data_IF_980488138514
#
_entry.id   IF_980488138514
#
_cell.length_a   1.000
_cell.length_b   1.000
_cell.length_c   1.000
_cell.angle_alpha   90.00
_cell.angle_beta   90.00
_cell.angle_gamma   90.00
#
_symmetry.space_group_name_H-M   'P 1'
#
loop_
_entity.id
_entity.type
_entity.pdbx_description
1 polymer ?
#
# COMPACT_ATOMS: atom_id res chain seq x y z
N UNK A 1 19.71 -6.94 23.32
CA UNK A 1 20.08 -8.23 22.57
C UNK A 1 18.79 -7.63 21.33
N UNK A 2 18.64 -7.16 20.75
CA UNK A 2 17.80 -6.58 19.34
C UNK A 2 17.66 -8.04 18.30
N UNK A 3 16.49 -8.42 18.69
CA UNK A 3 16.38 -9.84 17.56
C UNK A 3 16.47 -9.47 16.17
N UNK A 4 17.16 -9.54 15.06
CA UNK A 4 16.90 -9.10 14.13
C UNK A 4 16.55 -10.38 13.50
N UNK A 5 15.31 -10.38 13.55
CA UNK A 5 13.79 -11.15 12.63
C UNK A 5 14.25 -10.62 11.12
N UNK A 6 15.10 -11.05 10.29
CA UNK A 6 15.21 -10.84 9.07
C UNK A 6 13.42 -10.97 7.99
N UNK A 7 13.00 -9.82 8.17
CA UNK A 7 11.50 -9.29 7.36
C UNK A 7 12.06 -10.02 6.28
N UNK A 8 11.54 -11.52 5.61
CA UNK A 8 11.70 -11.99 4.75
C UNK A 8 10.37 -11.52 3.79
N UNK A 9 10.36 -10.48 2.77
CA UNK A 9 9.67 -9.79 1.97
C UNK A 9 9.67 -10.36 0.96
N UNK A 10 8.66 -10.90 0.38
CA UNK A 10 8.47 -11.13 -0.59
C UNK A 10 8.14 -10.20 -1.73
N UNK A 11 9.14 -9.77 -2.72
CA UNK A 11 8.84 -8.80 -3.61
C UNK A 11 7.97 -9.26 -5.16
N UNK A 12 7.14 -9.17 -5.51
CA UNK A 12 7.01 -9.41 -6.52
C UNK A 12 6.56 -8.20 -7.63
N UNK A 13 7.72 -7.89 -8.49
CA UNK A 13 7.58 -6.59 -9.62
C UNK A 13 7.18 -7.64 -10.66
N UNK A 14 6.72 -7.13 -11.70
CA UNK A 14 6.81 -8.16 -13.21
C UNK A 14 7.68 -6.89 -13.82
N UNK A 15 8.87 -7.41 -14.30
CA UNK A 15 9.63 -6.32 -15.17
C UNK A 15 8.54 -5.64 -15.77
N UNK A 16 7.43 -6.04 -16.43
CA UNK A 16 7.09 -5.59 -17.48
C UNK A 16 5.80 -4.58 -17.10
N UNK A 17 5.05 -4.67 -15.80
CA UNK A 17 4.24 -3.88 -14.73
C UNK A 17 4.78 -2.92 -14.32
N UNK A 18 5.29 -1.57 -14.24
CA UNK A 18 6.14 -0.62 -13.94
C UNK A 18 4.56 0.08 -12.72
N UNK A 19 3.33 -0.21 -13.42
CA UNK A 19 2.46 0.74 -12.98
C UNK A 19 1.60 -0.51 -11.36
N UNK A 20 2.07 -1.70 -10.91
CA UNK A 20 1.76 -2.43 -9.82
C UNK A 20 3.10 -2.65 -9.43
N UNK A 21 3.10 -2.90 -8.02
CA UNK A 21 4.31 -3.93 -6.86
C UNK A 21 3.65 -3.74 -5.83
N UNK A 22 3.71 -4.79 -4.90
CA UNK A 22 3.28 -5.14 -3.76
C UNK A 22 4.20 -6.02 -2.74
N UNK A 23 4.41 -5.34 -1.87
CA UNK A 23 5.31 -6.49 -0.53
C UNK A 23 4.14 -6.90 0.25
N UNK A 24 4.88 -8.29 0.85
CA UNK A 24 3.71 -8.87 2.06
C UNK A 24 4.59 -9.47 3.24
N UNK A 25 4.65 -9.54 4.08
CA UNK A 25 4.91 -10.23 5.27
C UNK A 25 4.05 -10.50 6.20
N UNK A 26 4.48 -10.83 7.56
CA UNK A 26 3.73 -11.39 8.27
C UNK A 26 2.87 -10.72 9.44
N UNK A 27 3.20 -9.36 9.00
CA UNK A 27 2.21 -7.71 9.36
C UNK A 27 1.43 -7.51 8.16
N UNK A 28 1.67 -7.02 7.41
CA UNK A 28 0.89 -6.14 6.27
C UNK A 28 0.92 -6.86 4.79
N UNK A 29 0.33 -6.24 4.03
CA UNK A 29 0.67 -6.19 2.59
C UNK A 29 0.59 -5.10 2.36
N UNK A 30 1.64 -4.52 1.53
CA UNK A 30 1.54 -2.81 1.47
C UNK A 30 1.48 -3.14 -0.54
N UNK A 31 0.86 -2.30 -1.20
CA UNK A 31 0.51 -2.41 -2.95
C UNK A 31 0.69 -1.12 -2.93
N UNK A 32 1.62 -0.66 -4.00
CA UNK A 32 1.38 0.51 -4.93
C UNK A 32 1.19 0.19 -6.11
N UNK A 33 0.32 1.36 -6.42
CA UNK A 33 -0.97 1.28 -7.88
C UNK A 33 -0.16 2.45 -8.30
N UNK A 34 0.26 2.64 -9.87
CA UNK A 34 0.63 4.26 -10.45
C UNK A 34 -0.37 3.81 -11.65
N UNK A 35 -0.56 3.22 -12.72
CA UNK A 35 -1.32 3.05 -13.48
C UNK A 35 -2.94 3.27 -13.24
N UNK A 36 -3.84 3.23 -14.28
CA UNK A 36 -4.86 3.45 -15.03
C UNK A 36 -5.55 1.81 -15.36
N UNK A 37 -4.45 0.82 -15.66
CA UNK A 37 -4.89 -0.63 -16.52
C UNK A 37 -4.10 -1.33 -16.15
N UNK A 38 -4.45 -2.42 -14.61
CA UNK A 38 -3.30 -3.05 -14.43
C UNK A 38 -3.89 -4.50 -15.02
N UNK A 39 -3.03 -5.29 -15.59
CA UNK A 39 -3.45 -6.31 -16.55
C UNK A 39 -2.41 -7.15 -16.20
N UNK A 40 -2.78 -8.49 -16.52
CA UNK A 40 -1.85 -9.68 -16.92
C UNK A 40 -1.51 -10.78 -15.40
N UNK A 41 -0.24 -10.83 -15.10
CA UNK A 41 0.44 -12.33 -13.91
C UNK A 41 0.32 -11.40 -12.92
N UNK A 42 0.64 -10.06 -13.03
CA UNK A 42 1.07 -9.54 -11.25
C UNK A 42 -0.43 -9.11 -11.05
N UNK A 43 -0.60 -8.49 -11.51
CA UNK A 43 -2.65 -7.94 -10.86
C UNK A 43 -3.41 -9.85 -10.71
N UNK A 44 -3.26 -10.53 -11.65
CA UNK A 44 -3.82 -12.14 -11.29
C UNK A 44 -3.41 -12.96 -9.68
N UNK A 45 -1.90 -12.23 -10.37
CA UNK A 45 -0.78 -12.94 -8.45
C UNK A 45 -1.25 -11.63 -7.09
N UNK A 46 -1.33 -11.04 -7.65
CA UNK A 46 -1.91 -9.65 -6.41
C UNK A 46 -3.33 -10.70 -5.86
N UNK A 47 -4.14 -10.49 -6.88
CA UNK A 47 -5.19 -10.67 -6.12
C UNK A 47 -5.52 -12.42 -5.70
N UNK A 48 -5.09 -12.92 -6.04
CA UNK A 48 -4.71 -14.61 -5.39
C UNK A 48 -4.22 -14.57 -4.27
N UNK A 49 -3.24 -13.76 -4.27
CA UNK A 49 -2.33 -13.40 -2.79
C UNK A 49 -3.53 -12.74 -1.43
N UNK A 50 -3.70 -12.16 -2.01
CA UNK A 50 -4.81 -11.28 -1.40
C UNK A 50 -6.26 -12.56 -0.98
N UNK A 51 -6.53 -13.14 -1.07
CA UNK A 51 -7.72 -14.13 -1.37
C UNK A 51 -7.28 -14.66 -0.02
N UNK A 52 -5.80 -15.11 -0.33
CA UNK A 52 -5.42 -16.26 0.45
C UNK A 52 -5.01 -15.84 2.55
N UNK A 53 -4.53 -14.45 2.21
CA UNK A 53 -4.04 -13.77 3.18
C UNK A 53 -4.78 -13.08 4.08
N UNK A 54 -5.20 -12.67 5.10
CA UNK A 54 -5.92 -11.99 5.88
C UNK A 54 -4.84 -11.42 7.30
N UNK A 55 -4.69 -10.33 6.25
CA UNK A 55 -3.45 -9.29 7.06
C UNK A 55 -3.87 -7.78 6.45
N UNK A 56 -3.93 -6.73 7.25
CA UNK A 56 -3.98 -5.52 6.93
C UNK A 56 -3.46 -4.84 5.87
N UNK A 57 -3.96 -4.39 5.25
CA UNK A 57 -3.57 -3.98 3.57
C UNK A 57 -2.86 -2.14 3.56
N UNK A 58 -2.10 -1.72 2.95
CA UNK A 58 -1.96 -0.80 2.90
C UNK A 58 -1.97 -0.25 1.38
N UNK A 59 -2.69 0.69 1.00
CA UNK A 59 -2.75 0.98 -1.06
C UNK A 59 -2.04 2.26 -1.22
N UNK A 60 -1.09 2.09 -1.37
CA UNK A 60 -0.14 3.79 -1.94
C UNK A 60 -1.13 3.45 -3.50
N UNK A 61 -2.08 4.76 -3.81
CA UNK A 61 -2.74 5.27 -4.93
C UNK A 61 -1.60 6.42 -5.02
N UNK A 62 -0.82 6.41 -6.30
CA UNK A 62 -0.03 7.95 -6.85
C UNK A 62 -1.39 8.78 -7.54
N UNK A 63 -0.23 9.89 -7.85
CA UNK A 63 -1.44 10.63 -9.14
C UNK A 63 -1.27 9.92 -10.21
N UNK A 64 -2.68 10.32 -10.67
CA UNK A 64 -3.18 9.07 -12.10
C UNK A 64 -3.45 7.73 -12.38
N UNK A 65 -2.80 7.40 -10.58
CA UNK A 65 -3.90 5.61 -10.53
C UNK A 65 -4.89 5.72 -10.57
N UNK A 66 -5.98 4.88 -11.12
CA UNK A 66 -7.09 4.74 -11.15
C UNK A 66 -7.40 3.68 -12.21
N UNK A 67 -7.96 2.56 -11.03
CA UNK A 67 -8.48 0.69 -11.74
C UNK A 67 -10.00 1.53 -12.10
N UNK A 68 -9.96 0.96 -13.25
CA UNK A 68 -11.92 0.66 -13.73
C UNK A 68 -11.83 0.26 -12.73
N UNK A 69 -13.46 0.21 -13.07
CA UNK A 69 -14.67 -0.42 -12.82
C UNK A 69 -14.63 -1.61 -12.24
N UNK A 70 -14.49 -2.86 -12.97
CA UNK A 70 -14.19 -4.19 -12.87
C UNK A 70 -12.96 -4.13 -11.91
N UNK A 71 -11.64 -3.97 -12.18
CA UNK A 71 -10.90 -4.06 -11.46
C UNK A 71 -11.21 -3.81 -9.84
N UNK A 72 -11.80 -2.21 -9.52
CA UNK A 72 -12.53 -2.10 -7.90
C UNK A 72 -13.15 -3.43 -7.51
N UNK A 73 -13.70 -4.27 -7.80
CA UNK A 73 -14.53 -4.72 -7.85
C UNK A 73 -13.71 -6.17 -7.38
N UNK A 74 -13.29 -6.66 -8.10
CA UNK A 74 -11.90 -7.72 -8.03
C UNK A 74 -11.61 -6.96 -6.88
N UNK A 75 -10.41 -6.14 -6.64
CA UNK A 75 -10.02 -5.54 -5.31
C UNK A 75 -10.60 -6.26 -4.39
N UNK A 76 -11.96 -4.75 -4.13
CA UNK A 76 -12.41 -5.31 -3.28
C UNK A 76 -12.83 -6.66 -2.80
N UNK A 77 -13.27 -7.66 -3.99
CA UNK A 77 -13.58 -8.91 -3.79
C UNK A 77 -12.71 -9.74 -3.04
N UNK A 78 -10.82 -9.62 -3.48
CA UNK A 78 -9.84 -9.81 -3.06
C UNK A 78 -9.82 -9.80 -1.64
N UNK A 79 -9.61 -8.68 -1.25
CA UNK A 79 -9.54 -7.84 0.12
C UNK A 79 -10.41 -8.32 0.94
N UNK A 80 -10.30 -9.23 1.86
CA UNK A 80 -10.99 -9.88 3.06
C UNK A 80 -12.08 -8.37 3.67
N UNK A 81 -13.42 -8.77 3.94
CA UNK A 81 -14.09 -8.03 4.71
C UNK A 81 -13.89 -7.53 6.00
N UNK A 82 -12.88 -8.43 6.41
CA UNK A 82 -12.59 -7.79 7.65
C UNK A 82 -10.88 -7.86 8.18
N UNK A 83 -10.34 -7.37 7.24
CA UNK A 83 -8.88 -6.63 7.12
C UNK A 83 -8.93 -5.77 7.30
N UNK A 84 -8.41 -4.57 7.85
CA UNK A 84 -8.44 -3.23 7.88
C UNK A 84 -7.65 -2.65 6.36
N UNK A 85 -7.97 -1.54 5.74
CA UNK A 85 -7.75 -0.96 4.61
C UNK A 85 -7.31 0.10 4.74
N UNK A 86 -5.95 0.86 4.53
CA UNK A 86 -5.49 2.02 4.23
C UNK A 86 -5.38 2.45 3.11
N UNK A 87 -5.71 3.70 2.51
CA UNK A 87 -5.51 3.78 1.18
C UNK A 87 -4.60 5.43 1.35
N UNK A 88 -3.75 5.31 0.70
CA UNK A 88 -2.90 6.28 1.09
C UNK A 88 -2.98 6.96 -0.47
N UNK A 89 -3.84 8.28 -1.14
CA UNK A 89 -4.20 8.47 -2.00
C UNK A 89 -3.60 10.15 -2.11
N UNK A 90 -2.28 10.17 -3.40
CA UNK A 90 -1.74 11.21 -3.66
C UNK A 90 -2.79 12.48 -4.17
N UNK A 91 -3.72 11.99 -4.99
CA UNK A 91 -4.80 12.77 -5.98
C UNK A 91 -6.41 12.31 -5.77
N UNK A 92 -7.17 13.23 -6.62
CA UNK A 92 -8.55 12.95 -6.63
C UNK A 92 -8.78 11.34 -6.99
N UNK A 93 -7.94 10.54 -7.71
CA UNK A 93 -8.05 9.47 -8.41
C UNK A 93 -8.03 8.23 -7.25
N UNK A 94 -6.74 8.46 -6.36
CA UNK A 94 -6.95 7.39 -5.33
C UNK A 94 -8.04 7.58 -4.41
N UNK A 95 -8.44 8.67 -4.50
CA UNK A 95 -9.84 9.30 -2.84
C UNK A 95 -11.09 8.25 -3.54
N UNK A 96 -11.06 8.44 -4.54
CA UNK A 96 -12.14 7.88 -5.58
C UNK A 96 -11.78 6.02 -5.34
N UNK A 97 -10.68 5.65 -5.38
CA UNK A 97 -10.77 4.27 -5.35
C UNK A 97 -10.69 3.85 -4.10
N UNK A 98 -10.28 4.51 -2.75
CA UNK A 98 -10.32 3.96 -1.48
C UNK A 98 -11.90 4.44 -1.11
N UNK A 99 -12.80 5.30 -1.19
CA UNK A 99 -14.09 5.61 -1.15
C UNK A 99 -15.19 4.45 -2.25
N UNK A 100 -14.64 3.87 -3.12
CA UNK A 100 -15.35 3.17 -4.19
C UNK A 100 -15.15 1.41 -3.28
N UNK A 101 -13.49 1.16 -3.05
CA UNK A 101 -13.63 0.12 -2.09
C UNK A 101 -13.98 -0.23 -0.57
N UNK A 102 -14.83 1.65 0.17
CA UNK A 102 -15.84 1.14 1.17
C UNK A 102 -17.21 0.99 0.79
N UNK A 103 -17.71 1.55 -0.41
CA UNK A 103 -19.05 1.38 -0.93
C UNK A 103 -19.16 -0.73 -1.23
N UNK A 104 -17.93 -1.18 -1.99
CA UNK A 104 -17.92 -2.18 -2.13
C UNK A 104 -17.84 -3.25 -0.96
N UNK A 105 -17.87 -2.49 0.17
CA UNK A 105 -17.74 -3.56 2.08
C UNK A 105 -16.35 -3.65 2.16
N UNK A 106 -15.47 -3.01 1.88
CA UNK A 106 -13.91 -3.40 2.72
C UNK A 106 -13.85 -2.52 3.50
N UNK A 107 -13.31 -2.26 4.77
CA UNK A 107 -13.25 -1.64 5.85
C UNK A 107 -11.70 -0.30 5.37
N UNK A 108 -12.17 -0.04 4.10
CA UNK A 108 -11.00 1.26 3.66
C UNK A 108 -11.64 2.49 4.01
N UNK A 109 -10.43 2.72 4.83
CA UNK A 109 -10.10 4.92 4.94
C UNK A 109 -9.11 5.05 4.64
N UNK A 110 -9.37 6.38 4.03
CA UNK A 110 -8.63 7.20 2.94
C UNK A 110 -7.41 7.79 3.78
N UNK A 111 -6.33 8.38 3.38
CA UNK A 111 -4.93 9.18 4.05
C UNK A 111 -4.66 9.42 2.79
N UNK A 112 -4.38 11.10 3.02
CA UNK A 112 -2.88 11.67 2.19
C UNK A 112 -1.87 11.31 2.77
N UNK A 113 -0.93 11.12 2.23
CA UNK A 113 0.38 10.76 2.06
C UNK A 113 0.82 11.71 3.45
N UNK A 114 0.87 12.59 3.96
CA UNK A 114 1.16 13.35 5.14
C UNK A 114 0.55 12.55 6.38
N UNK A 115 -0.54 11.90 6.47
CA UNK A 115 -1.14 11.26 7.13
C UNK A 115 -0.80 9.84 7.24
N UNK A 116 0.74 9.60 7.01
CA UNK A 116 1.10 7.99 7.02
C UNK A 116 0.92 7.24 8.40
N UNK A 117 1.19 8.63 9.34
CA UNK A 117 1.24 8.06 10.87
C UNK A 117 -0.35 7.28 11.54
N UNK A 118 -1.23 7.93 10.76
CA UNK A 118 -2.45 7.22 10.84
C UNK A 118 -3.07 6.44 10.01
N UNK A 119 -2.39 6.17 9.07
CA UNK A 119 -2.25 4.73 8.41
C UNK A 119 -2.13 3.84 8.96
N UNK A 120 -0.58 4.10 9.16
CA UNK A 120 0.00 3.09 10.22
C UNK A 120 -1.11 2.58 11.41
N UNK A 121 -1.55 3.51 12.39
CA UNK A 121 -2.11 3.37 13.34
C UNK A 121 -3.99 2.52 12.96
N UNK A 122 -4.05 2.92 12.07
CA UNK A 122 -5.42 2.16 11.31
C UNK A 122 -4.63 0.58 11.24
N UNK A 123 -3.76 0.48 10.53
CA UNK A 123 -3.29 -0.90 10.44
C UNK A 123 -3.04 -1.88 11.49
N UNK A 124 -2.95 -1.04 12.50
CA UNK A 124 -2.17 -1.36 13.86
C UNK A 124 -0.50 -1.81 13.62
N UNK A 125 -0.33 -1.06 12.65
CA UNK A 125 1.07 -1.30 12.44
C UNK A 125 2.18 -0.01 13.10
N UNK A 126 3.16 -0.33 13.36
CA UNK A 126 4.74 0.77 13.80
C UNK A 126 4.85 1.42 12.67
N UNK A 127 5.10 2.61 12.69
CA UNK A 127 5.23 3.56 11.94
C UNK A 127 6.86 2.91 10.98
N UNK A 128 7.89 2.99 11.80
CA UNK A 128 9.20 2.36 11.08
C UNK A 128 8.93 1.09 10.69
N UNK A 129 8.10 0.02 10.80
CA UNK A 129 7.85 -0.77 9.64
C UNK A 129 6.78 -0.27 8.33
N UNK A 130 6.11 0.17 8.37
CA UNK A 130 5.61 1.19 6.74
C UNK A 130 6.60 1.65 6.15
N UNK A 131 7.59 2.74 6.84
CA UNK A 131 8.89 3.23 6.54
C UNK A 131 9.66 2.16 5.46
N UNK A 132 10.21 1.56 6.51
CA UNK A 132 11.15 -0.06 5.85
C UNK A 132 10.29 -0.27 4.93
N UNK A 133 9.37 -0.77 4.75
CA UNK A 133 8.75 -1.82 3.53
C UNK A 133 8.63 -0.68 2.56
N UNK A 134 7.52 0.11 2.62
CA UNK A 134 7.89 1.57 1.48
C UNK A 134 9.23 1.61 0.85
N UNK A 135 10.30 2.03 1.83
CA UNK A 135 11.56 2.18 1.34
C UNK A 135 12.11 1.11 0.59
N UNK A 136 11.71 -0.21 0.70
CA UNK A 136 12.25 -1.95 -0.11
C UNK A 136 11.43 -1.56 -1.10
N UNK A 137 9.90 -0.90 -1.22
CA UNK A 137 9.96 -1.04 -2.66
C UNK A 137 10.30 0.05 -3.55
N UNK A 138 10.54 1.08 -3.02
CA UNK A 138 11.09 2.32 -4.13
C UNK A 138 12.55 1.95 -4.35
N UNK A 139 13.36 1.15 -3.20
CA UNK A 139 14.60 0.80 -3.43
C UNK A 139 14.82 -0.21 -4.70
N UNK A 140 13.34 -1.09 -5.19
CA UNK A 140 13.22 -2.04 -6.30
C UNK A 140 12.81 -1.65 -7.50
N UNK A 141 13.14 -0.06 -7.49
CA UNK A 141 12.56 0.35 -9.00
C UNK A 141 11.26 1.32 -8.87
N UNK A 142 10.81 1.67 -7.86
CA UNK A 142 9.34 2.09 -7.72
C UNK A 142 10.39 3.48 -6.88
N UNK A 143 10.04 5.05 -8.02
CA UNK A 143 9.95 6.53 -7.81
C UNK A 143 9.44 6.84 -6.29
N UNK A 144 9.67 6.59 -5.36
CA UNK A 144 8.92 6.53 -4.29
C UNK A 144 9.47 7.98 -3.80
N UNK A 145 10.07 9.23 -4.19
CA UNK A 145 10.51 10.22 -3.58
C UNK A 145 9.82 10.82 -3.23
N UNK A 146 8.39 11.48 -3.25
CA UNK A 146 7.39 11.91 -2.42
C UNK A 146 7.65 11.26 -0.88
N UNK A 147 7.30 10.32 -1.02
CA UNK A 147 7.39 8.93 0.45
C UNK A 147 8.66 9.10 1.18
N UNK A 148 9.63 9.13 0.35
CA UNK A 148 10.79 8.87 0.83
C UNK A 148 11.29 9.89 1.78
N UNK A 149 11.57 11.23 0.68
CA UNK A 149 11.67 13.02 1.45
C UNK A 149 10.63 13.30 3.12
N UNK A 150 9.41 12.60 2.83
CA UNK A 150 8.73 12.55 3.89
C UNK A 150 9.19 11.41 5.20
N UNK A 151 9.57 10.03 4.80
CA UNK A 151 9.71 9.03 5.91
C UNK A 151 11.19 9.52 5.98
N UNK A 152 12.55 10.03 5.33
CA UNK A 152 13.33 10.79 5.92
C UNK A 152 13.04 12.18 6.95
N UNK A 153 11.99 12.96 6.72
CA UNK A 153 11.78 14.35 8.27
C UNK A 153 11.46 13.45 9.12
N UNK A 154 10.40 12.17 8.80
CA UNK A 154 10.07 11.83 10.53
C UNK A 154 11.14 10.46 10.65
N UNK A 155 11.92 10.09 10.39
CA UNK A 155 13.55 9.41 11.15
C UNK A 155 14.00 10.37 11.69
N UNK A 156 14.71 11.65 10.98
CA UNK A 156 15.39 13.11 11.26
C UNK A 156 14.30 13.63 12.65
N UNK A 157 13.46 13.16 13.21
CA UNK A 157 12.73 13.74 14.39
C UNK A 157 12.37 15.28 13.37
N UNK A 158 12.08 15.82 12.81
CA UNK A 158 11.49 17.09 12.18
C UNK A 158 10.52 17.40 12.61
N UNK A 159 9.32 16.20 12.66
CA UNK A 159 8.13 16.71 13.46
C UNK A 159 8.00 16.72 14.83
N UNK A 160 8.89 16.56 15.95
CA UNK A 160 9.03 17.03 17.25
C UNK A 160 8.66 18.30 17.67
N UNK A 161 7.25 18.93 17.15
CA UNK A 161 6.94 19.82 17.47
C UNK A 161 5.61 20.19 16.91
N UNK A 162 4.56 19.82 17.73
CA UNK A 162 2.98 20.80 18.60
C UNK A 162 2.51 19.71 19.17
#
# INVERSE_FOLDING_TARGET
MVNHLSHRYVFMTDQFDSELAWASDFEATIIVLRGTELHGRAWASLLARLRRIKRPVLLHAHAGSGLNVTQRGQLADAIHHQAPVAVLAEDKGGRELGMALRWLGADATVFTPDQLLGAAAKLGLEAAHLSSSLRALGRAGLDLQAVDQKLQAYSSGVFGGL
#
